data_IF_219406228701
#
_entry.id   IF_219406228701
#
_cell.length_a   1.000
_cell.length_b   1.000
_cell.length_c   1.000
_cell.angle_alpha   90.00
_cell.angle_beta   90.00
_cell.angle_gamma   90.00
#
_symmetry.space_group_name_H-M   'P 1'
#
loop_
_entity.id
_entity.type
_entity.pdbx_description
1 polymer ?
#
# COMPACT_ATOMS: atom_id res chain seq x y z
N UNK A 1 14.79 -11.11 -16.32
CA UNK A 1 15.33 -10.68 -14.53
C UNK A 1 13.76 -10.01 -14.03
N UNK A 2 13.61 -9.91 -12.35
CA UNK A 2 12.05 -9.43 -11.59
C UNK A 2 11.98 -8.18 -12.73
N UNK A 3 13.20 -7.06 -12.82
CA UNK A 3 12.80 -6.00 -13.41
C UNK A 3 11.36 -6.25 -14.73
N UNK A 4 11.50 -7.01 -15.26
CA UNK A 4 10.95 -7.15 -16.80
C UNK A 4 9.27 -8.50 -16.49
N UNK A 5 9.43 -8.60 -14.90
CA UNK A 5 8.31 -9.30 -14.32
C UNK A 5 7.28 -8.21 -13.31
N UNK A 6 7.89 -7.01 -12.74
CA UNK A 6 7.74 -6.29 -11.93
C UNK A 6 5.47 -5.62 -12.28
N UNK A 7 5.02 -5.32 -11.48
CA UNK A 7 4.39 -3.80 -12.01
C UNK A 7 4.77 -2.72 -11.80
N UNK A 8 4.97 -1.92 -12.82
CA UNK A 8 5.81 -0.29 -12.98
C UNK A 8 4.32 0.08 -12.41
N UNK A 9 4.76 1.63 -11.47
CA UNK A 9 3.59 2.78 -11.59
C UNK A 9 2.89 2.54 -10.59
N UNK A 10 3.05 1.33 -9.51
CA UNK A 10 2.75 1.18 -8.59
C UNK A 10 1.91 2.30 -7.41
N UNK A 11 0.49 1.87 -6.98
CA UNK A 11 0.39 3.26 -5.98
C UNK A 11 1.16 3.16 -4.47
N UNK A 12 1.51 4.26 -4.44
CA UNK A 12 1.86 4.84 -2.83
C UNK A 12 1.29 5.11 -2.11
N UNK A 13 1.78 5.54 -0.94
CA UNK A 13 1.06 5.92 0.17
C UNK A 13 2.00 6.45 1.34
N UNK A 14 1.71 7.52 2.44
CA UNK A 14 2.15 8.39 2.81
C UNK A 14 2.81 7.36 4.26
N UNK A 15 3.40 7.25 5.05
CA UNK A 15 4.12 6.82 6.11
C UNK A 15 3.07 6.87 7.62
N UNK A 16 2.36 8.76 7.40
CA UNK A 16 1.38 9.33 7.95
C UNK A 16 0.28 8.91 7.70
N UNK A 17 -0.41 8.20 6.48
CA UNK A 17 -1.64 8.43 6.32
C UNK A 17 -2.48 6.79 7.29
N UNK A 18 -3.50 7.67 7.33
CA UNK A 18 -4.43 6.65 8.43
C UNK A 18 -4.96 5.02 7.41
N UNK A 19 -4.73 4.15 8.70
CA UNK A 19 -5.00 2.96 8.37
C UNK A 19 -6.33 2.42 7.15
N UNK A 20 -6.91 3.32 7.52
CA UNK A 20 -9.05 3.20 7.18
C UNK A 20 -8.86 3.78 5.25
N UNK A 21 -8.05 5.21 5.34
CA UNK A 21 -7.63 5.59 4.03
C UNK A 21 -6.81 4.71 3.41
N UNK A 22 -6.04 4.30 3.49
CA UNK A 22 -5.07 3.23 2.87
C UNK A 22 -6.31 2.09 2.75
N UNK A 23 -7.04 1.63 3.60
CA UNK A 23 -8.01 0.42 3.13
C UNK A 23 -8.73 0.78 1.79
N UNK A 24 -9.61 2.17 2.06
CA UNK A 24 -10.15 2.67 0.73
C UNK A 24 -9.28 2.90 -0.57
N UNK A 25 -8.02 2.82 -0.56
CA UNK A 25 -7.20 3.33 -1.86
C UNK A 25 -6.85 1.66 -2.03
N UNK A 26 -7.03 0.82 -1.39
CA UNK A 26 -6.62 -0.32 -1.69
C UNK A 26 -8.30 -1.01 -2.83
N UNK A 27 -9.48 -0.69 -2.37
CA UNK A 27 -10.77 -1.36 -2.44
C UNK A 27 -10.71 -0.34 -3.66
N UNK A 28 -11.01 0.61 -3.75
CA UNK A 28 -11.10 1.20 -4.96
C UNK A 28 -10.37 1.36 -6.12
N UNK A 29 -9.00 1.14 -5.68
CA UNK A 29 -7.85 0.61 -6.56
C UNK A 29 -7.87 -0.95 -6.79
N UNK A 30 -8.53 -1.74 -6.06
CA UNK A 30 -8.56 -2.87 -6.58
C UNK A 30 -7.40 -3.74 -6.07
N UNK A 31 -6.40 -3.75 -5.54
CA UNK A 31 -5.24 -4.25 -5.03
C UNK A 31 -5.29 -4.72 -3.95
N UNK A 32 -4.21 -5.26 -3.69
CA UNK A 32 -4.22 -6.03 -2.22
C UNK A 32 -2.71 -5.94 -1.48
N UNK A 33 -2.04 -4.75 -2.12
CA UNK A 33 -0.68 -4.90 -1.63
C UNK A 33 -0.38 -3.24 -1.65
N UNK A 34 0.40 -2.65 -1.20
CA UNK A 34 0.29 -0.93 -1.35
C UNK A 34 1.64 -0.63 -0.53
N UNK A 35 2.64 -0.03 -1.59
CA UNK A 35 3.46 0.50 -0.50
C UNK A 35 3.43 1.62 0.02
N UNK A 36 4.41 1.62 1.05
CA UNK A 36 4.81 2.61 1.99
C UNK A 36 5.99 3.37 2.12
N UNK A 37 5.70 4.93 1.34
CA UNK A 37 7.16 5.76 1.25
C UNK A 37 7.28 7.06 2.66
N UNK A 38 8.21 7.38 2.62
CA UNK A 38 8.76 8.65 3.50
C UNK A 38 7.93 9.71 2.37
N UNK A 39 8.82 10.99 3.27
CA UNK A 39 8.33 12.28 2.64
C UNK A 39 9.22 12.14 1.86
N UNK A 40 10.37 11.93 1.27
CA UNK A 40 11.26 11.89 0.60
C UNK A 40 10.35 10.53 -1.04
N UNK A 41 9.62 10.76 -0.50
CA UNK A 41 9.05 9.23 -1.99
C UNK A 41 10.04 7.83 -1.56
N UNK A 42 10.86 7.24 -0.51
CA UNK A 42 11.62 6.56 -0.24
C UNK A 42 10.58 5.22 0.24
N UNK A 43 11.00 4.57 -0.06
CA UNK A 43 9.99 2.59 0.37
C UNK A 43 10.23 2.41 1.62
N UNK A 44 9.23 2.86 2.66
CA UNK A 44 9.92 2.47 4.36
C UNK A 44 9.38 1.10 4.62
N UNK A 45 7.90 0.62 3.99
CA UNK A 45 7.44 -0.44 3.88
C UNK A 45 6.32 -1.06 3.40
N UNK A 46 5.81 -2.08 3.28
CA UNK A 46 4.24 -2.95 2.43
C UNK A 46 3.28 -2.34 3.05
N UNK A 47 2.03 -2.52 3.38
CA UNK A 47 0.86 -3.23 3.87
C UNK A 47 -0.02 -4.19 3.07
N UNK A 48 -0.58 -5.36 3.53
CA UNK A 48 -1.36 -6.18 2.70
C UNK A 48 -3.08 -5.96 2.63
N UNK A 49 -4.05 -5.90 2.22
CA UNK A 49 -5.06 -5.83 2.55
C UNK A 49 -5.46 -6.64 3.83
N UNK A 50 -5.21 -8.26 3.66
CA UNK A 50 -5.55 -8.75 4.98
C UNK A 50 -5.21 -8.54 6.24
N UNK A 51 -4.00 -7.78 6.43
CA UNK A 51 -3.47 -7.27 7.86
C UNK A 51 -3.98 -5.85 8.08
N UNK A 52 -4.75 -5.31 7.48
CA UNK A 52 -5.63 -3.95 7.69
C UNK A 52 -6.91 -4.98 8.56
N UNK A 53 -7.79 -5.83 7.51
CA UNK A 53 -8.65 -6.57 8.23
C UNK A 53 -8.90 -7.70 9.33
N UNK A 54 -7.44 -7.91 9.44
CA UNK A 54 -7.16 -8.85 10.94
C UNK A 54 -6.85 -7.73 11.94
N UNK A 55 -6.56 -6.42 11.99
CA UNK A 55 -6.18 -5.37 12.85
C UNK A 55 -7.72 -4.51 13.18
N UNK A 56 -9.09 -5.49 12.45
CA UNK A 56 -10.04 -4.71 12.94
C UNK A 56 -10.11 -3.55 12.30
N UNK A 57 -9.59 -2.54 11.28
CA UNK A 57 -10.12 -1.80 10.20
C UNK A 57 -10.67 -2.11 9.15
N UNK A 58 -12.28 -1.96 9.43
CA UNK A 58 -13.20 -2.26 8.02
C UNK A 58 -14.80 -1.37 9.08
#
# INVERSE_FOLDING_TARGET
TIAQLMTTGGKTVKMDMLAAEALRIMEESKITSLVVVDTTGKVTGVIHLMRLLQAGIA
#
